data_IF_516036811589
#
_entry.id   IF_516036811589
#
_cell.length_a   1.000
_cell.length_b   1.000
_cell.length_c   1.000
_cell.angle_alpha   90.00
_cell.angle_beta   90.00
_cell.angle_gamma   90.00
#
_symmetry.space_group_name_H-M   'P 1'
#
loop_
_entity.id
_entity.type
_entity.pdbx_description
1 polymer ?
#
# COMPACT_ATOMS: atom_id res chain seq x y z
N UNK A 1 -5.61 -2.67 -0.78
CA UNK A 1 -5.88 -2.37 0.10
C UNK A 1 -6.51 -1.41 1.29
N UNK A 2 -7.59 -1.94 2.10
CA UNK A 2 -8.74 -1.34 2.34
C UNK A 2 -8.68 -1.14 4.26
N UNK A 3 -9.78 -0.12 3.82
CA UNK A 3 -9.60 0.62 5.65
C UNK A 3 -11.18 0.84 5.65
N UNK A 4 -11.77 -0.62 6.24
CA UNK A 4 -13.51 -1.18 6.44
C UNK A 4 -13.80 -0.98 4.88
N UNK A 5 -14.51 -0.10 4.43
CA UNK A 5 -15.42 -0.28 3.19
C UNK A 5 -14.34 0.69 2.13
N UNK A 6 -13.56 1.17 2.70
CA UNK A 6 -12.80 2.30 1.85
C UNK A 6 -11.63 1.51 1.10
N UNK A 7 -11.86 1.42 -0.08
CA UNK A 7 -10.13 1.09 -0.85
C UNK A 7 -9.48 2.44 -1.20
N UNK A 8 -8.13 1.69 -0.13
CA UNK A 8 -7.30 2.70 0.23
C UNK A 8 -6.27 2.81 -1.45
N UNK A 9 -5.76 1.68 -1.47
CA UNK A 9 -4.64 1.43 -2.23
C UNK A 9 -4.38 0.80 -3.26
N UNK A 10 -4.67 0.60 -4.91
CA UNK A 10 -3.98 -0.62 -5.37
C UNK A 10 -2.50 -0.92 -5.90
N UNK A 11 -2.19 -1.48 -6.14
CA UNK A 11 -0.72 -1.86 -6.96
C UNK A 11 -0.72 -3.12 -7.03
N UNK A 12 0.26 -3.32 -8.90
CA UNK A 12 1.10 -4.32 -8.59
C UNK A 12 1.77 -5.45 -8.15
N UNK A 13 2.30 -6.09 -8.22
CA UNK A 13 3.70 -7.14 -7.69
C UNK A 13 4.40 -7.99 -8.76
N UNK A 14 5.38 -8.12 -8.59
CA UNK A 14 6.28 -9.66 -9.28
C UNK A 14 6.28 -9.15 -10.84
N UNK A 15 7.00 -8.24 -10.78
CA UNK A 15 7.73 -7.28 -12.48
C UNK A 15 8.80 -7.86 -13.25
N UNK A 16 9.22 -9.31 -12.13
CA UNK A 16 10.58 -9.93 -12.43
C UNK A 16 10.38 -11.05 -11.57
N UNK A 17 9.35 -11.78 -11.87
CA UNK A 17 8.93 -12.99 -11.29
C UNK A 17 10.20 -14.21 -11.50
N UNK A 18 9.55 -13.78 -12.67
CA UNK A 18 10.72 -15.15 -13.72
C UNK A 18 12.24 -15.21 -13.26
N UNK A 19 12.99 -14.02 -13.35
CA UNK A 19 13.68 -13.41 -13.25
C UNK A 19 14.57 -13.85 -11.32
N UNK A 20 13.61 -13.25 -10.50
CA UNK A 20 13.84 -13.64 -9.41
C UNK A 20 14.04 -15.24 -8.78
N UNK A 21 12.75 -15.89 -10.02
CA UNK A 21 12.97 -17.59 -9.45
C UNK A 21 14.24 -18.38 -10.16
N UNK A 22 14.49 -17.96 -11.13
CA UNK A 22 15.48 -18.34 -11.87
C UNK A 22 17.27 -17.90 -10.85
N UNK A 23 17.26 -17.00 -10.16
CA UNK A 23 18.14 -16.54 -9.16
C UNK A 23 17.62 -16.86 -7.87
N UNK A 24 17.31 -18.06 -7.58
CA UNK A 24 17.23 -18.91 -6.49
C UNK A 24 16.37 -17.61 -5.73
N UNK A 25 15.42 -17.08 -5.62
CA UNK A 25 14.94 -16.12 -4.84
C UNK A 25 13.42 -16.77 -4.20
N UNK A 26 12.99 -17.02 -3.12
CA UNK A 26 11.97 -18.05 -2.59
C UNK A 26 11.25 -17.10 -2.30
N UNK A 27 11.40 -15.49 -1.90
CA UNK A 27 10.38 -14.66 -1.67
C UNK A 27 10.49 -13.62 -2.35
N UNK A 28 9.48 -13.50 -3.31
CA UNK A 28 9.38 -11.99 -3.97
C UNK A 28 8.07 -11.97 -4.48
N UNK A 29 8.15 -10.59 -5.05
CA UNK A 29 6.44 -10.32 -5.73
C UNK A 29 5.59 -9.76 -4.64
N UNK A 30 4.21 -10.63 -4.44
CA UNK A 30 3.45 -10.11 -3.51
C UNK A 30 4.15 -10.20 -1.76
N UNK A 31 5.30 -11.21 -2.05
CA UNK A 31 5.65 -11.66 -0.37
C UNK A 31 6.16 -10.39 0.01
N UNK A 32 7.07 -9.67 -1.09
CA UNK A 32 8.09 -8.42 -1.39
C UNK A 32 6.89 -7.32 -0.79
N UNK A 33 6.02 -6.94 -1.65
CA UNK A 33 5.41 -6.05 -1.07
C UNK A 33 4.75 -5.92 -0.47
N UNK A 34 3.94 -7.14 0.81
CA UNK A 34 3.01 -6.90 1.46
C UNK A 34 4.46 -7.04 2.88
N UNK A 35 5.33 -7.33 3.07
CA UNK A 35 6.33 -7.18 3.63
C UNK A 35 6.66 -5.71 4.01
N UNK A 36 6.83 -4.88 2.62
CA UNK A 36 7.13 -3.71 2.78
C UNK A 36 6.18 -2.93 3.31
N UNK A 37 4.82 -2.88 2.82
CA UNK A 37 3.73 -2.63 3.48
C UNK A 37 3.36 -2.43 4.95
N UNK A 38 3.68 -4.01 5.19
CA UNK A 38 3.13 -3.96 6.31
C UNK A 38 4.73 -3.63 7.68
N UNK A 39 6.05 -3.11 6.91
CA UNK A 39 6.36 -2.00 7.58
C UNK A 39 6.36 -0.89 8.10
N UNK A 40 5.42 -0.20 7.42
CA UNK A 40 5.02 1.05 7.85
C UNK A 40 5.90 2.06 7.44
N UNK A 41 6.88 2.02 6.87
CA UNK A 41 7.95 2.98 6.01
C UNK A 41 7.71 3.52 5.22
N UNK A 42 7.94 4.89 5.37
CA UNK A 42 7.30 5.77 4.38
C UNK A 42 8.63 5.66 2.87
N UNK A 43 9.76 5.40 3.32
CA UNK A 43 10.78 5.45 2.52
C UNK A 43 10.73 3.95 1.52
N UNK A 44 10.65 4.21 0.70
CA UNK A 44 10.99 3.28 -0.48
C UNK A 44 9.39 2.50 -0.80
N UNK A 45 8.15 2.85 0.14
CA UNK A 45 6.84 2.37 -0.22
C UNK A 45 5.93 3.68 -0.23
N UNK A 46 4.82 3.44 -1.80
CA UNK A 46 4.69 4.37 -1.73
C UNK A 46 2.74 4.55 -1.12
N UNK A 47 2.77 3.74 -0.76
CA UNK A 47 1.15 3.04 0.02
C UNK A 47 1.78 3.35 1.73
N UNK A 48 2.62 3.27 2.17
CA UNK A 48 2.89 3.91 3.80
C UNK A 48 3.23 5.30 3.41
N UNK A 49 3.90 5.96 2.55
CA UNK A 49 4.27 7.39 2.34
C UNK A 49 2.30 8.20 2.01
N UNK A 50 1.75 7.70 1.19
CA UNK A 50 0.52 8.06 0.96
C UNK A 50 -0.26 8.06 2.37
N UNK A 51 -0.61 7.01 2.89
CA UNK A 51 -1.14 6.40 4.48
C UNK A 51 -0.76 7.64 5.55
N UNK A 52 0.98 7.89 5.79
CA UNK A 52 1.25 8.32 6.64
C UNK A 52 0.96 10.12 6.50
N UNK A 53 0.74 10.11 5.24
CA UNK A 53 0.65 11.85 4.85
C UNK A 53 -0.29 11.78 5.25
N UNK A 54 -1.54 11.40 4.35
CA UNK A 54 -3.45 11.57 4.36
C UNK A 54 -4.02 11.00 5.51
N UNK A 55 -3.64 9.82 6.07
CA UNK A 55 -4.53 9.58 7.21
C UNK A 55 -3.30 9.55 8.93
N UNK A 56 -2.77 9.45 8.72
CA UNK A 56 -1.74 8.97 10.23
C UNK A 56 -1.70 10.35 10.33
N UNK A 57 -0.98 11.50 9.83
CA UNK A 57 -0.36 12.68 10.03
C UNK A 57 -1.41 13.93 10.70
N UNK A 58 -2.69 13.74 9.74
CA UNK A 58 -3.97 14.51 9.82
C UNK A 58 -4.69 13.77 11.39
N UNK A 59 -4.17 12.72 11.61
CA UNK A 59 -5.41 11.79 12.97
C UNK A 59 -4.03 12.37 14.25
N UNK A 60 -3.00 13.06 13.86
CA UNK A 60 -2.35 13.28 15.53
C UNK A 60 -2.72 14.00 16.28
N UNK A 61 -2.41 14.24 17.24
CA UNK A 61 -3.07 15.07 18.14
C UNK A 61 -1.79 15.99 18.77
N UNK A 62 -2.45 16.64 19.46
CA UNK A 62 -0.97 17.95 19.68
C UNK A 62 -0.21 16.99 20.93
N UNK A 63 -0.96 16.29 21.86
CA UNK A 63 0.08 15.60 22.78
C UNK A 63 0.99 14.43 22.46
N UNK A 64 1.16 14.15 21.09
CA UNK A 64 1.75 13.02 20.44
C UNK A 64 2.71 13.51 20.17
N UNK A 65 2.95 15.30 19.59
CA UNK A 65 4.02 16.09 19.08
C UNK A 65 5.28 16.10 19.69
N UNK A 66 4.70 16.33 20.87
CA UNK A 66 6.13 16.16 22.04
C UNK A 66 7.34 14.77 21.98
N UNK A 67 6.18 13.78 21.54
CA UNK A 67 6.86 12.40 21.45
C UNK A 67 7.65 12.70 20.73
N UNK A 68 7.33 12.78 19.07
CA UNK A 68 8.26 12.90 18.15
C UNK A 68 9.38 13.55 17.71
N UNK A 69 9.02 14.25 18.81
CA UNK A 69 10.44 15.52 19.14
C UNK A 69 11.49 15.22 19.98
N UNK A 70 10.63 14.02 20.98
CA UNK A 70 11.78 13.17 21.96
C UNK A 70 12.59 12.28 21.16
N UNK A 71 11.97 11.98 19.97
CA UNK A 71 11.87 10.30 19.10
C UNK A 71 11.61 9.24 19.79
N UNK A 72 11.10 9.28 20.93
CA UNK A 72 9.89 8.28 21.59
C UNK A 72 9.19 7.68 20.75
N UNK A 73 8.33 8.31 19.26
CA UNK A 73 7.78 7.87 18.22
C UNK A 73 8.49 7.98 17.27
N UNK A 74 7.84 7.34 16.26
CA UNK A 74 8.23 8.09 14.81
C UNK A 74 7.27 7.64 14.19
N UNK A 75 7.03 8.52 12.92
CA UNK A 75 5.77 7.94 11.87
C UNK A 75 6.10 7.12 11.46
N UNK A 76 7.05 6.16 10.93
CA UNK A 76 6.98 4.76 10.48
C UNK A 76 6.08 3.92 11.39
N UNK A 77 6.42 4.52 12.43
CA UNK A 77 5.89 3.44 14.05
C UNK A 77 4.64 3.36 13.99
N UNK A 78 4.07 5.17 13.88
CA UNK A 78 2.67 5.45 14.04
C UNK A 78 1.42 4.47 12.88
N UNK A 79 2.72 4.15 11.63
CA UNK A 79 1.93 4.12 10.48
C UNK A 79 1.74 2.69 10.40
N UNK A 80 3.05 1.75 10.86
CA UNK A 80 2.88 0.49 11.02
C UNK A 80 1.79 0.16 12.08
N UNK A 81 1.94 0.61 13.17
CA UNK A 81 0.10 0.42 14.23
C UNK A 81 -0.90 0.97 13.66
N UNK A 82 -1.08 1.57 12.26
CA UNK A 82 -2.26 2.06 12.14
C UNK A 82 -2.65 0.63 11.08
N UNK A 83 -1.22 0.67 10.05
CA UNK A 83 -1.87 -0.90 9.16
C UNK A 83 -2.12 -2.02 9.72
N UNK A 84 -1.17 -2.59 10.95
CA UNK A 84 -1.92 -3.51 11.40
C UNK A 84 -3.18 -3.57 12.75
N UNK A 85 -3.70 -2.38 12.76
CA UNK A 85 -5.02 -2.37 13.55
C UNK A 85 -6.41 -2.29 12.55
N UNK A 86 -6.15 -1.63 11.37
CA UNK A 86 -7.20 -1.38 10.62
C UNK A 86 -7.14 -1.72 9.18
N UNK A 87 -5.99 -1.75 8.67
CA UNK A 87 -6.13 -2.16 6.77
C UNK A 87 -5.70 -3.59 6.89
N UNK A 88 -6.62 -4.06 5.96
CA UNK A 88 -6.85 -5.34 5.10
C UNK A 88 -6.27 -5.16 3.98
N UNK A 89 -6.00 -6.57 3.42
CA UNK A 89 -5.84 -6.60 2.38
C UNK A 89 -6.17 -7.84 1.47
N UNK A 90 -6.21 -7.45 -0.20
CA UNK A 90 -7.02 -8.61 -1.05
C UNK A 90 -6.42 -8.69 -2.16
N UNK A 91 -5.56 -9.74 -2.87
CA UNK A 91 -5.09 -10.07 -3.96
C UNK A 91 -5.49 -10.48 -4.73
N UNK A 92 -4.87 -10.81 -5.97
CA UNK A 92 -5.70 -11.98 -7.12
C UNK A 92 -4.15 -11.90 -7.60
N UNK A 93 -4.10 -13.35 -8.12
CA UNK A 93 -3.09 -14.17 -8.79
C UNK A 93 -3.72 -14.27 -10.12
N UNK A 94 -2.86 -13.86 -11.19
CA UNK A 94 -3.14 -13.14 -12.44
C UNK A 94 -1.44 -14.42 -13.55
N UNK A 95 -1.69 -15.34 -14.68
CA UNK A 95 -0.97 -15.90 -15.26
C UNK A 95 0.34 -14.73 -15.74
N UNK A 96 -0.12 -13.47 -16.02
CA UNK A 96 1.22 -12.74 -17.03
C UNK A 96 0.91 -11.65 -16.35
N UNK A 97 2.29 -10.68 -16.09
CA UNK A 97 2.20 -9.35 -15.62
C UNK A 97 1.64 -8.38 -16.54
N UNK A 98 1.14 -8.27 -17.64
CA UNK A 98 0.50 -7.39 -18.46
C UNK A 98 -1.16 -7.15 -17.65
N UNK A 99 -1.51 -8.67 -17.22
CA UNK A 99 -2.79 -8.95 -17.17
C UNK A 99 -3.05 -7.94 -15.73
N UNK A 100 -1.84 -8.24 -15.19
CA UNK A 100 -2.08 -7.62 -13.27
C UNK A 100 -1.79 -5.94 -14.06
N UNK A 101 -1.13 -5.57 -14.54
CA UNK A 101 -0.90 -3.90 -14.95
C UNK A 101 -2.62 -3.73 -15.53
N UNK A 102 -3.25 -4.50 -16.14
CA UNK A 102 -4.83 -4.44 -17.02
C UNK A 102 -5.88 -4.45 -15.12
N UNK A 103 -5.51 -4.58 -14.94
CA UNK A 103 -6.55 -5.10 -13.65
C UNK A 103 -5.94 -4.14 -12.67
N UNK A 104 -4.55 -3.41 -12.43
CA UNK A 104 -4.42 -2.42 -11.44
C UNK A 104 -4.96 -0.67 -12.22
N UNK A 105 -5.50 -0.51 -13.67
CA UNK A 105 -5.84 0.13 -14.12
C UNK A 105 -7.27 0.53 -13.69
N UNK A 106 -7.67 -1.06 -14.36
CA UNK A 106 -9.64 -0.96 -13.98
C UNK A 106 -10.12 -0.81 -12.70
N UNK A 107 -9.47 -1.42 -11.86
CA UNK A 107 -9.17 -0.54 -9.95
C UNK A 107 -8.99 0.16 -9.67
N UNK A 108 -8.16 1.23 -10.59
CA UNK A 108 -8.19 2.29 -10.61
C UNK A 108 -8.93 3.58 -10.83
N UNK A 109 -9.76 3.16 -11.96
CA UNK A 109 -11.06 3.90 -12.52
C UNK A 109 -12.08 3.35 -11.36
N UNK A 110 -11.99 2.30 -11.09
CA UNK A 110 -13.23 2.04 -10.10
C UNK A 110 -14.03 0.88 -10.33
N UNK A 111 -13.63 0.24 -11.80
CA UNK A 111 -14.45 -0.63 -12.63
C UNK A 111 -14.72 -2.41 -12.07
N UNK A 112 -13.85 -2.02 -10.97
CA UNK A 112 -13.80 -3.54 -10.24
C UNK A 112 -15.03 -3.44 -8.79
N UNK A 113 -14.53 -2.43 -8.30
CA UNK A 113 -14.94 -2.42 -6.84
C UNK A 113 -16.43 -1.32 -6.92
N UNK A 114 -16.66 -0.74 -7.84
CA UNK A 114 -17.26 0.22 -7.78
C UNK A 114 -16.84 1.62 -7.31
N UNK A 115 -15.92 1.86 -6.94
CA UNK A 115 -15.16 2.27 -5.86
C UNK A 115 -13.70 2.80 -6.32
N UNK A 116 -12.90 3.91 -6.26
CA UNK A 116 -12.17 4.74 -7.20
C UNK A 116 -11.24 4.30 -5.80
N UNK A 117 -9.53 4.02 -5.50
CA UNK A 117 -8.74 4.23 -4.70
C UNK A 117 -8.82 5.40 -4.18
N UNK A 118 -8.85 5.53 -2.48
CA UNK A 118 -8.21 7.11 -1.85
C UNK A 118 -6.99 7.53 -2.86
N UNK A 119 -5.94 6.82 -2.78
CA UNK A 119 -4.63 6.78 -3.04
C UNK A 119 -3.96 6.93 -4.16
N UNK A 120 -4.70 6.67 -5.07
CA UNK A 120 -3.93 6.58 -6.20
C UNK A 120 -4.72 6.32 -7.31
N UNK A 121 -6.44 6.94 -7.25
CA UNK A 121 -6.86 6.96 -8.90
C UNK A 121 -6.70 7.17 -9.74
N UNK A 122 -7.31 7.08 -10.58
CA UNK A 122 -6.76 7.58 -12.30
C UNK A 122 -8.18 8.24 -12.67
N UNK A 123 -8.30 8.98 -13.21
CA UNK A 123 -9.13 9.96 -13.56
C UNK A 123 -9.53 8.85 -15.11
N UNK A 124 -10.98 9.34 -15.12
CA UNK A 124 -11.47 8.97 -16.78
C UNK A 124 -11.12 10.21 -17.09
N UNK A 125 -9.74 9.78 -18.60
CA UNK A 125 -9.61 10.80 -19.81
C UNK A 125 -11.38 11.02 -20.45
N UNK A 126 -11.73 12.33 -20.40
CA UNK A 126 -12.91 12.48 -21.14
C UNK A 126 -12.76 12.42 -22.87
#
# INVERSE_FOLDING_TARGET
MWDGQTLLYVSTAGKDLDKALRSGKNKFGLITRLNSHASGRAAGDQFCSLLSNRIVIPSLKSSQLNKFREGSITLDQMTKKYIRTNVEYQYLLVENFQDALDLEEHCKRGAIFGQRPLFNPIDQEN
#
